data_IF_342903442055
#
_entry.id   IF_342903442055
#
_cell.length_a   1.000
_cell.length_b   1.000
_cell.length_c   1.000
_cell.angle_alpha   90.00
_cell.angle_beta   90.00
_cell.angle_gamma   90.00
#
_symmetry.space_group_name_H-M   'P 1'
#
loop_
_entity.id
_entity.type
_entity.pdbx_description
1 polymer ?
#
# COMPACT_ATOMS: atom_id res chain seq x y z
N UNK A 1 -2.41 -11.91 0.49
CA UNK A 1 -2.22 -10.20 -0.71
C UNK A 1 -3.51 -9.57 -1.02
N UNK A 2 -3.97 -10.33 -1.22
CA UNK A 2 -5.62 -9.50 -1.47
C UNK A 2 -5.99 -8.92 -0.09
N UNK A 3 -6.38 -9.34 0.59
CA UNK A 3 -6.80 -9.20 1.82
C UNK A 3 -5.70 -7.47 2.66
N UNK A 4 -4.58 -7.87 2.33
CA UNK A 4 -3.93 -6.89 2.89
C UNK A 4 -3.89 -5.81 1.83
N UNK A 5 -4.13 -5.85 0.47
CA UNK A 5 -4.24 -4.86 -0.13
C UNK A 5 -5.63 -4.18 -0.22
N UNK A 6 -6.69 -4.43 0.45
CA UNK A 6 -7.87 -4.44 1.04
C UNK A 6 -7.28 -3.59 2.58
N UNK A 7 -6.92 -3.74 3.23
CA UNK A 7 -6.07 -3.17 4.66
C UNK A 7 -6.21 -1.84 4.45
N UNK A 8 -4.92 -2.01 3.23
CA UNK A 8 -4.18 -0.85 2.67
C UNK A 8 -5.28 0.24 2.34
N UNK A 9 -6.10 0.03 1.49
CA UNK A 9 -6.70 1.07 0.58
C UNK A 9 -7.81 1.81 1.27
N UNK A 10 -7.86 0.52 2.24
CA UNK A 10 -9.02 1.01 3.43
C UNK A 10 -8.62 2.15 4.43
N UNK A 11 -7.40 1.74 4.86
CA UNK A 11 -6.18 2.40 6.03
C UNK A 11 -5.74 3.84 5.01
N UNK A 12 -5.31 3.67 4.00
CA UNK A 12 -5.01 5.05 3.02
C UNK A 12 -5.82 5.66 2.73
N UNK A 13 -6.46 5.43 2.24
CA UNK A 13 -8.17 6.45 1.30
C UNK A 13 -7.37 7.59 0.95
N UNK A 14 -6.10 7.23 0.18
CA UNK A 14 -5.89 8.73 -0.94
C UNK A 14 -4.81 9.46 0.48
N UNK A 15 -4.84 9.61 1.68
CA UNK A 15 -3.85 9.52 2.67
C UNK A 15 -4.93 10.40 3.51
N UNK A 16 -6.17 10.34 3.12
CA UNK A 16 -7.08 11.11 3.99
C UNK A 16 -6.95 10.48 5.47
N UNK A 17 -7.14 9.20 5.70
CA UNK A 17 -7.24 8.57 6.83
C UNK A 17 -5.44 8.18 7.41
N UNK A 18 -4.84 8.04 6.65
CA UNK A 18 -3.53 7.21 7.06
C UNK A 18 -2.57 8.74 8.19
N UNK A 19 -2.69 9.71 7.58
CA UNK A 19 -2.21 11.09 8.52
C UNK A 19 -3.46 11.47 9.40
N UNK A 20 -4.45 11.12 9.79
CA UNK A 20 -5.59 11.83 10.17
C UNK A 20 -5.09 10.89 12.11
N UNK A 21 -4.70 11.70 12.81
CA UNK A 21 -4.18 11.44 14.29
C UNK A 21 -5.09 10.51 15.11
N UNK A 22 -6.37 10.98 14.60
CA UNK A 22 -7.91 10.59 15.65
C UNK A 22 -8.66 9.09 14.95
N UNK A 23 -8.50 8.65 15.66
CA UNK A 23 -9.44 7.34 15.60
C UNK A 23 -10.84 7.88 15.29
N UNK A 24 -11.46 8.51 16.72
CA UNK A 24 -12.56 9.06 16.60
C UNK A 24 -13.29 9.87 15.27
N UNK A 25 -12.42 10.96 14.99
CA UNK A 25 -12.76 11.13 13.77
C UNK A 25 -13.08 9.94 12.48
N UNK A 26 -11.61 9.11 12.40
CA UNK A 26 -11.88 8.10 11.26
C UNK A 26 -13.21 7.56 11.42
N UNK A 27 -13.31 7.14 12.75
CA UNK A 27 -14.64 6.20 12.95
C UNK A 27 -15.79 7.13 12.56
N UNK A 28 -16.16 8.30 13.09
CA UNK A 28 -17.53 9.26 12.63
C UNK A 28 -17.65 9.53 10.96
N UNK A 29 -16.53 9.09 10.40
CA UNK A 29 -16.30 9.75 8.65
C UNK A 29 -17.20 8.35 8.55
N UNK A 30 -16.57 6.86 8.53
CA UNK A 30 -16.80 5.49 8.23
C UNK A 30 -18.32 5.60 8.56
N UNK A 31 -18.84 6.43 9.91
CA UNK A 31 -20.02 5.92 10.10
C UNK A 31 -20.83 6.85 9.21
N UNK A 32 -20.32 8.24 8.65
CA UNK A 32 -20.94 9.14 7.31
C UNK A 32 -20.86 7.97 6.44
N UNK A 33 -20.34 7.40 6.22
CA UNK A 33 -20.15 6.67 4.72
C UNK A 33 -21.03 5.19 4.36
N UNK A 34 -22.06 4.86 5.54
CA UNK A 34 -22.64 3.54 5.99
C UNK A 34 -22.03 2.82 6.50
N UNK A 35 -20.82 2.93 6.83
CA UNK A 35 -20.28 2.02 7.62
C UNK A 35 -19.07 1.12 7.20
N UNK A 36 -18.19 0.37 7.26
CA UNK A 36 -17.32 -0.72 6.57
C UNK A 36 -18.22 -1.33 5.21
N UNK A 37 -19.60 -2.09 5.35
CA UNK A 37 -19.95 -2.82 4.52
C UNK A 37 -20.52 -2.53 3.07
N UNK A 38 -20.64 -0.98 3.40
CA UNK A 38 -20.92 -0.08 2.24
C UNK A 38 -20.33 0.98 1.35
N UNK A 39 -18.95 0.07 1.51
CA UNK A 39 -17.24 0.76 0.88
C UNK A 39 -16.85 -0.24 -0.56
N UNK A 40 -17.44 0.48 -1.42
CA UNK A 40 -16.75 -0.08 -2.29
C UNK A 40 -15.28 0.85 -2.89
N UNK A 41 -14.26 -0.67 -2.50
CA UNK A 41 -12.56 -0.11 -2.80
C UNK A 41 -12.56 -0.22 -4.27
N UNK A 42 -12.09 1.40 -4.57
CA UNK A 42 -11.79 1.61 -5.86
C UNK A 42 -10.96 3.04 -6.68
N UNK A 43 -10.15 3.24 -7.23
CA UNK A 43 -9.72 4.53 -7.32
C UNK A 43 -10.83 5.74 -7.86
N UNK A 44 -10.66 6.72 -7.83
CA UNK A 44 -9.55 7.38 -7.04
C UNK A 44 -9.76 7.51 -6.02
N UNK A 45 -10.94 7.36 -5.12
CA UNK A 45 -11.34 7.13 -3.76
C UNK A 45 -10.38 6.37 -2.73
N UNK A 46 -10.84 5.31 -3.15
CA UNK A 46 -9.93 4.12 -2.39
C UNK A 46 -8.26 3.46 -3.17
N UNK A 47 -7.43 4.47 -3.58
CA UNK A 47 -6.32 3.89 -4.13
C UNK A 47 -5.37 2.91 -3.38
N UNK A 48 -4.69 1.88 -3.41
CA UNK A 48 -3.60 1.32 -2.92
C UNK A 48 -2.69 2.58 -2.42
N UNK A 49 -1.52 2.06 -1.18
CA UNK A 49 -0.72 2.85 -1.03
C UNK A 49 0.30 2.63 -1.52
N UNK A 50 1.64 2.86 -1.10
CA UNK A 50 3.07 2.15 -1.61
C UNK A 50 3.59 0.80 -0.51
N UNK A 51 2.35 0.44 0.30
CA UNK A 51 2.25 -0.58 1.24
C UNK A 51 2.46 -1.85 0.38
N UNK A 52 1.04 -2.16 -0.42
CA UNK A 52 0.71 -3.07 -1.48
C UNK A 52 1.78 -2.93 -2.85
N UNK A 53 2.17 -2.30 -3.39
CA UNK A 53 2.98 -1.85 -4.68
C UNK A 53 4.19 -2.51 -3.98
N UNK A 54 4.87 -2.30 -3.30
CA UNK A 54 6.31 -2.82 -2.47
C UNK A 54 5.82 -4.32 -1.90
N UNK A 55 4.75 -4.66 -1.68
CA UNK A 55 4.18 -6.03 -0.97
C UNK A 55 3.93 -6.84 -2.15
N UNK A 56 3.61 -6.24 -3.70
CA UNK A 56 3.81 -7.33 -4.59
C UNK A 56 5.18 -7.11 -5.45
N UNK A 57 5.90 -6.16 -4.73
CA UNK A 57 7.41 -6.27 -5.73
C UNK A 57 7.98 -6.94 -5.03
N UNK A 58 7.70 -7.84 -3.48
CA UNK A 58 8.35 -8.57 -2.81
C UNK A 58 7.40 -10.06 -3.51
N UNK A 59 6.80 -10.04 -3.41
CA UNK A 59 5.93 -11.24 -3.88
C UNK A 59 6.26 -12.20 -5.35
N UNK A 60 6.73 -11.10 -6.45
CA UNK A 60 6.82 -11.24 -7.11
C UNK A 60 8.24 -11.57 -7.19
N UNK A 61 9.51 -11.19 -6.93
CA UNK A 61 11.08 -11.61 -6.30
C UNK A 61 11.13 -12.61 -6.07
N UNK A 62 10.06 -12.86 -5.08
CA UNK A 62 10.01 -14.53 -4.08
C UNK A 62 9.51 -15.78 -5.19
N UNK A 63 8.50 -15.06 -6.32
CA UNK A 63 8.21 -15.90 -7.19
C UNK A 63 9.13 -16.38 -8.36
N UNK A 64 10.23 -15.88 -8.53
CA UNK A 64 11.39 -16.23 -9.36
C UNK A 64 12.01 -17.80 -9.18
N UNK A 65 11.84 -18.04 -7.74
CA UNK A 65 12.30 -19.19 -7.27
C UNK A 65 13.87 -19.12 -6.84
N UNK A 66 14.26 -18.20 -6.92
CA UNK A 66 15.90 -17.75 -6.65
C UNK A 66 16.07 -17.76 -5.41
N UNK A 67 17.40 -17.90 -4.48
CA UNK A 67 17.40 -17.93 -3.69
C UNK A 67 19.04 -17.29 -3.13
N UNK A 68 19.31 -17.43 -1.81
CA UNK A 68 20.44 -16.46 -1.15
C UNK A 68 20.44 -15.15 -2.15
N UNK A 69 21.87 -15.03 -2.13
CA UNK A 69 22.32 -13.73 -2.90
C UNK A 69 21.84 -12.87 -4.34
N UNK A 70 21.09 -14.21 -5.08
CA UNK A 70 20.44 -13.73 -6.38
C UNK A 70 19.10 -13.24 -5.83
N UNK A 71 18.40 -14.16 -4.93
CA UNK A 71 17.13 -13.24 -4.60
C UNK A 71 17.60 -12.21 -4.17
N UNK A 72 18.24 -11.91 -3.20
CA UNK A 72 18.52 -10.31 -2.15
C UNK A 72 18.58 -9.62 -3.73
N UNK A 73 19.34 -9.97 -4.69
CA UNK A 73 19.65 -8.78 -6.15
C UNK A 73 18.11 -8.47 -6.67
N UNK A 74 17.73 -9.74 -6.87
CA UNK A 74 15.85 -9.58 -7.82
C UNK A 74 15.42 -8.99 -6.67
N UNK A 75 15.30 -8.76 -5.72
CA UNK A 75 14.60 -8.39 -4.92
C UNK A 75 14.88 -7.01 -5.25
N UNK A 76 16.07 -6.14 -4.32
CA UNK A 76 16.65 -4.54 -4.80
C UNK A 76 16.45 -4.18 -6.22
N UNK A 77 16.56 -4.76 -7.31
CA UNK A 77 16.40 -4.74 -8.69
C UNK A 77 14.19 -4.20 -8.94
N UNK A 78 13.57 -5.05 -7.98
CA UNK A 78 11.93 -4.69 -8.11
C UNK A 78 12.12 -3.91 -7.00
N UNK A 79 12.72 -3.49 -6.00
CA UNK A 79 11.94 -2.20 -5.54
C UNK A 79 12.36 -0.80 -6.07
N UNK A 80 13.38 -1.20 -6.62
CA UNK A 80 14.03 0.16 -7.68
C UNK A 80 13.03 0.33 -8.38
N UNK A 81 12.34 -0.57 -9.19
CA UNK A 81 11.40 -0.63 -10.23
C UNK A 81 10.02 -0.26 -9.39
N UNK A 82 9.68 -0.57 -8.31
CA UNK A 82 8.29 -0.10 -8.10
C UNK A 82 8.50 1.02 -7.67
N UNK A 83 9.04 1.84 -7.51
CA UNK A 83 9.47 3.54 -7.06
C UNK A 83 8.63 4.01 -8.33
N UNK A 84 8.47 3.74 -9.62
CA UNK A 84 8.02 4.02 -11.09
C UNK A 84 6.44 3.90 -10.41
N UNK A 85 5.53 3.54 -9.97
CA UNK A 85 4.49 3.54 -9.42
C UNK A 85 4.01 3.94 -8.33
N UNK A 86 5.22 5.39 -7.35
CA UNK A 86 4.71 5.70 -6.40
C UNK A 86 3.97 6.97 -5.84
N UNK A 87 3.77 7.56 -7.26
CA UNK A 87 2.67 8.94 -7.50
C UNK A 87 1.13 8.52 -6.69
N UNK A 88 1.26 9.56 -5.73
CA UNK A 88 -0.49 9.42 -5.32
C UNK A 88 -0.38 8.20 -4.29
N UNK A 89 0.81 7.96 -3.92
CA UNK A 89 0.90 6.22 -3.20
C UNK A 89 1.75 6.65 -1.58
N UNK A 90 2.30 7.75 -1.32
CA UNK A 90 3.07 8.26 -0.62
C UNK A 90 3.95 7.67 0.64
N UNK A 91 4.97 7.15 -0.45
CA UNK A 91 6.36 6.15 0.23
C UNK A 91 6.44 7.17 1.00
N UNK A 92 7.04 6.36 2.16
CA UNK A 92 8.15 7.02 2.92
C UNK A 92 8.97 7.38 2.87
N UNK A 93 9.57 7.91 3.94
CA UNK A 93 10.77 8.47 4.21
C UNK A 93 12.10 7.71 3.61
N UNK A 94 11.65 6.41 4.62
CA UNK A 94 13.07 5.62 4.18
C UNK A 94 13.39 4.76 2.96
N UNK A 95 11.73 4.91 2.09
CA UNK A 95 11.75 4.39 0.59
C UNK A 95 12.16 5.37 -0.12
N UNK A 96 12.29 6.35 -0.16
CA UNK A 96 12.57 7.63 -1.14
C UNK A 96 14.10 8.09 -0.93
N UNK A 97 14.73 8.19 0.34
CA UNK A 97 15.90 8.70 1.12
C UNK A 97 17.24 7.96 1.03
N UNK A 98 17.01 6.61 1.27
CA UNK A 98 18.01 5.96 1.50
C UNK A 98 18.92 5.80 2.50
#
# INVERSE_FOLDING_TARGET
>A
MLLSGVGDALGYRGGQWEYCPSGEQIHAELAQLGGLGAITLAPPEWPLSDDTVLHLATAEGLATGLEGEPLLQELARRYVGAMEDMEGRKPGPTSILG
#
